data_IF_152243006530
#
_entry.id   IF_152243006530
#
_cell.length_a   1.000
_cell.length_b   1.000
_cell.length_c   1.000
_cell.angle_alpha   90.00
_cell.angle_beta   90.00
_cell.angle_gamma   90.00
#
_symmetry.space_group_name_H-M   'P 1'
#
loop_
_entity.id
_entity.type
_entity.pdbx_description
1 polymer ?
#
# COMPACT_ATOMS: atom_id res chain seq x y z
N UNK A 1 3.30 -16.42 -26.13
CA UNK A 1 2.01 -16.16 -25.46
C UNK A 1 0.78 -16.28 -25.50
N UNK A 2 0.29 -16.92 -24.36
CA UNK A 2 -0.97 -17.67 -24.80
C UNK A 2 -1.45 -16.32 -24.24
N UNK A 3 -2.76 -16.13 -25.10
CA UNK A 3 -3.32 -15.20 -24.82
C UNK A 3 -4.88 -15.79 -23.96
N UNK A 4 -4.96 -14.83 -22.97
CA UNK A 4 -5.72 -14.63 -22.00
C UNK A 4 -7.58 -15.57 -22.75
N UNK A 5 -7.76 -16.83 -22.16
CA UNK A 5 -9.31 -17.00 -22.87
C UNK A 5 -10.07 -15.72 -22.63
N UNK A 6 -11.20 -15.46 -23.45
CA UNK A 6 -12.04 -14.66 -23.36
C UNK A 6 -12.91 -14.52 -22.19
N UNK A 7 -13.42 -15.68 -21.55
CA UNK A 7 -14.28 -16.28 -20.46
C UNK A 7 -13.66 -16.31 -19.04
N UNK A 8 -12.53 -16.08 -18.41
CA UNK A 8 -11.81 -15.74 -17.20
C UNK A 8 -11.22 -14.59 -17.07
N UNK A 9 -11.94 -14.53 -15.56
CA UNK A 9 -11.63 -12.89 -15.02
C UNK A 9 -10.51 -12.57 -15.10
N UNK A 10 -9.94 -11.67 -15.66
CA UNK A 10 -8.51 -11.24 -14.84
C UNK A 10 -7.80 -11.43 -13.38
N UNK A 11 -8.79 -10.98 -12.98
CA UNK A 11 -8.93 -11.56 -11.60
C UNK A 11 -8.23 -12.81 -11.01
N UNK A 12 -8.63 -13.63 -11.47
CA UNK A 12 -8.64 -15.10 -11.41
C UNK A 12 -6.87 -15.67 -11.42
N UNK A 13 -5.96 -14.91 -12.24
CA UNK A 13 -4.97 -14.98 -12.70
C UNK A 13 -3.90 -14.08 -11.60
N UNK A 14 -4.49 -13.24 -10.80
CA UNK A 14 -3.54 -12.41 -9.88
C UNK A 14 -3.69 -12.88 -8.43
N UNK A 15 -4.97 -13.68 -7.90
CA UNK A 15 -5.34 -14.32 -6.96
C UNK A 15 -4.03 -14.72 -6.29
N UNK A 16 -3.84 -15.48 -6.86
CA UNK A 16 -2.34 -16.63 -5.96
C UNK A 16 -1.05 -15.70 -5.91
N UNK A 17 -1.03 -14.35 -6.81
CA UNK A 17 -0.04 -13.72 -6.19
C UNK A 17 -0.16 -12.72 -5.13
N UNK A 18 -1.50 -12.29 -4.85
CA UNK A 18 -1.64 -11.54 -3.78
C UNK A 18 -1.86 -12.59 -2.85
N UNK A 19 -2.33 -13.51 -2.73
CA UNK A 19 -2.32 -14.79 -1.73
C UNK A 19 -0.72 -15.03 -0.89
N UNK A 20 0.35 -14.52 -1.59
CA UNK A 20 1.93 -15.36 -1.57
C UNK A 20 1.81 -13.97 -0.73
N UNK A 21 1.76 -12.33 -1.35
CA UNK A 21 2.31 -11.41 -1.32
C UNK A 21 1.68 -11.06 0.20
N UNK A 22 0.50 -11.37 0.75
CA UNK A 22 -0.26 -11.43 2.03
C UNK A 22 0.97 -11.24 3.09
N UNK A 23 1.59 -12.30 3.63
CA UNK A 23 2.77 -12.66 4.69
C UNK A 23 3.81 -11.05 4.67
N UNK A 24 4.49 -11.64 3.70
CA UNK A 24 5.58 -10.20 3.54
C UNK A 24 5.11 -8.95 3.85
N UNK A 25 4.08 -8.59 2.95
CA UNK A 25 3.70 -7.15 3.11
C UNK A 25 3.08 -6.96 4.31
N UNK A 26 2.36 -7.89 5.59
CA UNK A 26 2.02 -7.44 6.37
C UNK A 26 3.30 -7.36 7.40
N UNK A 27 4.02 -8.01 7.34
CA UNK A 27 5.70 -8.02 7.69
C UNK A 27 6.64 -6.79 7.49
N UNK A 28 6.58 -6.04 6.62
CA UNK A 28 7.00 -4.85 6.15
C UNK A 28 5.95 -3.97 6.75
N UNK A 29 4.97 -3.87 6.79
CA UNK A 29 3.92 -2.78 7.17
C UNK A 29 4.08 -2.90 8.87
N UNK A 30 4.73 -3.86 9.41
CA UNK A 30 4.07 -3.82 10.96
C UNK A 30 6.03 -3.46 11.01
N UNK A 31 6.89 -3.62 10.74
CA UNK A 31 8.09 -2.92 10.57
C UNK A 31 8.10 -1.78 9.89
N UNK A 32 7.61 -1.06 9.52
CA UNK A 32 7.40 0.25 9.24
C UNK A 32 6.83 1.31 10.40
N UNK A 33 5.55 0.39 10.93
CA UNK A 33 5.22 1.04 12.56
C UNK A 33 5.94 1.27 13.52
N UNK A 34 7.06 0.21 13.34
CA UNK A 34 7.95 -0.48 14.60
C UNK A 34 8.81 0.87 14.53
N UNK A 35 9.54 1.06 13.13
CA UNK A 35 10.14 2.31 12.96
C UNK A 35 9.71 3.76 12.97
N UNK A 36 8.47 3.63 13.46
CA UNK A 36 7.98 4.91 13.14
C UNK A 36 7.45 5.49 11.55
N UNK A 37 7.60 5.01 11.04
CA UNK A 37 7.23 5.18 9.46
C UNK A 37 6.05 4.48 9.09
N UNK A 38 5.26 5.69 8.17
CA UNK A 38 3.97 5.69 8.29
C UNK A 38 3.94 4.61 6.55
N UNK A 39 2.71 3.65 6.68
CA UNK A 39 2.81 2.74 5.40
C UNK A 39 1.91 3.97 4.63
N UNK A 40 1.93 3.69 3.23
CA UNK A 40 1.60 4.50 2.48
C UNK A 40 0.69 3.60 1.11
N UNK A 41 -0.44 4.37 0.74
CA UNK A 41 -1.22 2.91 -0.07
C UNK A 41 -1.57 4.16 -1.22
N UNK A 42 -2.05 3.36 -2.16
CA UNK A 42 -2.54 3.80 -3.49
C UNK A 42 -3.81 3.09 -3.41
N UNK A 43 -5.31 3.70 -3.18
CA UNK A 43 -6.42 3.48 -3.34
C UNK A 43 -7.19 4.27 -4.40
N UNK A 44 -7.76 4.15 -5.15
CA UNK A 44 -8.67 4.31 -6.45
C UNK A 44 -7.73 5.59 -7.03
N UNK A 45 -6.58 5.62 -7.18
CA UNK A 45 -5.93 6.56 -7.58
C UNK A 45 -5.36 7.78 -6.29
N UNK A 46 -5.43 7.44 -5.38
CA UNK A 46 -5.10 8.64 -3.82
C UNK A 46 -4.24 7.81 -3.63
N UNK A 47 -3.35 8.75 -2.77
CA UNK A 47 -2.00 8.54 -1.49
C UNK A 47 -3.24 8.54 -0.01
N UNK A 48 -2.86 7.25 0.34
CA UNK A 48 -3.25 7.22 1.84
C UNK A 48 -2.37 7.26 2.84
N UNK A 49 -2.29 7.71 3.68
CA UNK A 49 -1.18 7.43 4.97
C UNK A 49 -1.56 6.69 5.98
N UNK A 50 -1.30 5.77 6.68
CA UNK A 50 -1.43 5.32 8.12
C UNK A 50 -1.03 6.21 8.92
N UNK A 51 -2.03 7.10 9.76
CA UNK A 51 -1.79 7.28 11.23
C UNK A 51 -1.06 5.83 12.60
N UNK A 52 -1.19 6.67 13.47
CA UNK A 52 -1.03 5.91 14.59
C UNK A 52 -1.95 5.19 15.11
N UNK A 53 -3.17 5.51 15.35
CA UNK A 53 -4.50 4.99 15.05
C UNK A 53 -4.79 4.27 14.33
N UNK A 54 -4.06 3.26 13.00
CA UNK A 54 -4.11 2.84 12.17
C UNK A 54 -5.15 3.55 11.06
N UNK A 55 -5.79 4.58 11.46
CA UNK A 55 -6.38 5.49 10.27
C UNK A 55 -6.00 6.01 9.24
N UNK A 56 -6.65 5.55 7.82
CA UNK A 56 -6.00 5.74 6.54
C UNK A 56 -6.47 7.40 6.05
N UNK A 57 -5.62 8.48 6.04
CA UNK A 57 -6.00 9.87 5.45
C UNK A 57 -5.36 10.32 4.12
N UNK A 58 -5.53 10.91 3.59
CA UNK A 58 -5.08 11.78 2.75
C UNK A 58 -4.00 12.22 2.74
N UNK A 59 -3.95 13.12 4.11
CA UNK A 59 -3.23 13.69 5.02
C UNK A 59 -2.23 12.96 5.75
N UNK A 60 -1.03 13.68 5.22
CA UNK A 60 0.44 12.61 5.45
C UNK A 60 0.34 13.16 7.39
N UNK A 61 0.91 12.28 8.18
CA UNK A 61 1.30 12.87 9.38
C UNK A 61 1.83 13.57 9.83
N UNK A 62 1.62 14.22 10.65
CA UNK A 62 2.80 15.15 11.01
C UNK A 62 4.02 15.09 11.46
N UNK A 63 5.56 14.80 11.34
CA UNK A 63 6.81 14.16 12.07
C UNK A 63 7.49 13.07 11.01
N UNK A 64 6.32 12.63 10.04
CA UNK A 64 7.22 11.45 8.51
C UNK A 64 8.69 12.42 8.51
N UNK A 65 10.14 11.78 9.14
CA UNK A 65 11.02 12.45 8.38
C UNK A 65 11.06 12.46 6.72
N UNK A 66 10.11 12.48 6.04
CA UNK A 66 10.19 12.75 4.63
C UNK A 66 10.87 14.52 4.44
N UNK A 67 11.50 14.95 3.76
CA UNK A 67 11.52 16.44 3.75
C UNK A 67 10.14 16.77 2.93
N UNK A 68 9.74 18.15 4.11
CA UNK A 68 8.71 18.65 3.30
C UNK A 68 9.10 19.43 1.90
N UNK A 69 8.62 18.66 1.30
CA UNK A 69 8.47 19.43 -0.29
C UNK A 69 7.31 20.49 -0.55
N UNK A 70 7.04 20.87 0.76
CA UNK A 70 5.78 22.05 0.13
C UNK A 70 7.21 22.84 0.15
N UNK A 71 7.47 23.42 -0.93
CA UNK A 71 8.00 24.82 -2.00
C UNK A 71 7.42 24.88 -2.62
N UNK A 72 6.74 25.84 -2.88
CA UNK A 72 5.67 27.11 -4.23
C UNK A 72 4.81 27.11 -4.31
#
# INVERSE_FOLDING_TARGET
MTEPDPGQDVSDYFAPLVQLAKRPVRQAQQESRDMGVANVYSINGKLLYEHPNGELRLTKPKGSNDKDDSET
#
